data_IF_230410800907
#
_entry.id   IF_230410800907
#
_cell.length_a   1.000
_cell.length_b   1.000
_cell.length_c   1.000
_cell.angle_alpha   90.00
_cell.angle_beta   90.00
_cell.angle_gamma   90.00
#
_symmetry.space_group_name_H-M   'P 1'
#
loop_
_entity.id
_entity.type
_entity.pdbx_description
1 polymer ?
#
# COMPACT_ATOMS: atom_id res chain seq x y z
N UNK A 1 16.74 -13.51 -20.44
CA UNK A 1 17.49 -14.43 -19.99
C UNK A 1 16.67 -15.46 -19.51
N UNK A 2 16.51 -16.96 -19.72
CA UNK A 2 15.42 -17.74 -18.59
C UNK A 2 15.92 -17.95 -17.58
N UNK A 3 14.98 -17.88 -16.58
CA UNK A 3 15.62 -17.90 -14.90
C UNK A 3 15.57 -18.60 -14.88
N UNK A 4 16.59 -19.12 -14.24
CA UNK A 4 16.89 -21.41 -13.80
C UNK A 4 16.31 -21.17 -12.06
N UNK A 5 15.48 -21.86 -12.30
CA UNK A 5 15.00 -22.64 -11.20
C UNK A 5 15.69 -23.24 -10.56
N UNK A 6 15.92 -22.96 -8.89
CA UNK A 6 17.15 -23.58 -8.15
C UNK A 6 16.42 -24.47 -7.24
N UNK A 7 14.87 -24.20 -6.78
CA UNK A 7 14.08 -25.29 -5.51
C UNK A 7 12.84 -25.03 -6.24
N UNK A 8 12.28 -26.36 -6.63
CA UNK A 8 10.74 -26.77 -6.94
C UNK A 8 10.73 -27.59 -5.63
N UNK A 9 9.50 -27.77 -5.36
CA UNK A 9 9.00 -28.69 -4.56
C UNK A 9 7.24 -28.39 -4.58
N UNK A 10 6.43 -29.83 -4.17
CA UNK A 10 5.15 -29.82 -3.30
C UNK A 10 5.31 -29.98 -2.15
N UNK A 11 4.45 -29.26 -1.57
CA UNK A 11 4.31 -29.79 0.38
C UNK A 11 2.71 -29.73 0.28
N UNK A 12 2.30 -30.65 1.57
CA UNK A 12 0.80 -30.77 2.21
C UNK A 12 0.93 -30.15 3.27
N UNK A 13 0.02 -29.19 3.65
CA UNK A 13 -0.45 -28.31 5.03
C UNK A 13 -1.82 -28.13 5.07
N UNK A 14 -2.77 -29.15 5.92
CA UNK A 14 -4.34 -29.27 6.22
C UNK A 14 -4.97 -29.32 5.35
N UNK A 15 -4.54 -30.02 4.40
CA UNK A 15 -5.78 -30.14 3.04
C UNK A 15 -5.48 -29.36 1.83
N UNK A 16 -4.18 -28.35 2.02
CA UNK A 16 -3.66 -27.37 0.85
C UNK A 16 -2.58 -28.39 0.34
N UNK A 17 -2.44 -27.89 -1.01
CA UNK A 17 -1.33 -28.38 -2.13
C UNK A 17 -0.83 -27.31 -1.74
N UNK A 18 0.88 -26.88 -1.19
CA UNK A 18 1.72 -25.67 -1.36
C UNK A 18 3.06 -26.13 -2.32
N UNK A 19 2.91 -25.42 -3.44
CA UNK A 19 3.75 -25.49 -4.51
C UNK A 19 4.45 -24.06 -4.67
N UNK A 20 5.29 -24.87 -4.41
CA UNK A 20 6.80 -23.75 -4.20
C UNK A 20 7.76 -23.82 -6.03
N UNK A 21 7.90 -22.45 -6.10
CA UNK A 21 8.97 -22.38 -7.27
C UNK A 21 9.68 -20.70 -7.03
N UNK A 22 11.38 -21.55 -7.03
CA UNK A 22 11.62 -20.23 -6.76
C UNK A 22 13.52 -20.42 -7.55
N UNK A 23 13.50 -19.10 -7.58
CA UNK A 23 14.83 -19.10 -8.17
C UNK A 23 16.40 -18.80 -7.55
N UNK A 24 15.56 -18.44 -6.16
CA UNK A 24 16.68 -18.07 -4.78
C UNK A 24 17.16 -19.43 -4.31
N UNK A 25 18.12 -19.48 -3.84
CA UNK A 25 18.85 -20.76 -3.03
C UNK A 25 18.92 -20.97 -1.69
N UNK A 26 19.29 -20.68 -0.82
CA UNK A 26 19.39 -20.30 0.62
C UNK A 26 18.71 -19.11 1.06
N UNK A 27 17.50 -19.50 1.90
CA UNK A 27 16.42 -19.03 2.54
C UNK A 27 15.12 -19.27 1.98
N UNK A 28 14.69 -19.78 0.84
CA UNK A 28 13.81 -19.94 0.45
C UNK A 28 13.02 -21.14 1.56
N UNK A 29 13.76 -21.78 2.47
CA UNK A 29 13.14 -22.69 3.41
C UNK A 29 12.61 -21.77 4.22
N UNK A 30 12.88 -20.71 5.01
CA UNK A 30 12.20 -19.94 5.99
C UNK A 30 11.09 -19.35 5.44
N UNK A 31 11.36 -19.26 3.80
CA UNK A 31 9.68 -18.30 3.00
C UNK A 31 8.11 -19.85 3.29
N UNK A 32 9.01 -20.96 3.01
CA UNK A 32 7.96 -22.17 3.19
C UNK A 32 7.67 -22.14 4.42
N UNK A 33 8.73 -22.51 5.48
CA UNK A 33 8.52 -22.69 6.99
C UNK A 33 7.03 -21.63 7.12
N UNK A 34 7.23 -20.55 7.17
CA UNK A 34 6.37 -19.14 7.49
C UNK A 34 4.83 -19.44 6.30
N UNK A 35 5.28 -19.76 5.27
CA UNK A 35 3.31 -19.85 4.52
C UNK A 35 3.30 -21.11 5.12
N UNK A 36 4.03 -22.17 5.54
CA UNK A 36 3.28 -23.39 5.90
C UNK A 36 2.26 -23.01 7.58
N UNK A 37 3.13 -22.26 8.40
CA UNK A 37 2.90 -21.91 9.92
C UNK A 37 1.20 -20.83 9.60
N UNK A 38 1.60 -20.09 8.91
CA UNK A 38 0.62 -19.29 7.92
C UNK A 38 -0.82 -19.92 7.91
N UNK A 39 -0.89 -21.02 6.67
CA UNK A 39 -1.66 -21.81 6.59
C UNK A 39 -2.50 -22.45 7.70
N UNK A 40 -1.39 -23.43 8.43
CA UNK A 40 -2.27 -24.33 9.30
C UNK A 40 -3.07 -22.83 10.77
N UNK A 41 -2.81 -21.89 10.72
CA UNK A 41 -3.01 -20.74 11.32
C UNK A 41 -4.21 -20.40 10.77
N UNK A 42 -4.54 -19.87 9.63
CA UNK A 42 -5.52 -19.62 9.30
C UNK A 42 -7.10 -21.22 8.97
N UNK A 43 -6.34 -22.55 8.83
CA UNK A 43 -6.84 -23.28 8.59
C UNK A 43 -7.18 -23.70 10.19
N UNK A 44 -6.83 -23.32 11.68
CA UNK A 44 -7.35 -23.64 12.54
C UNK A 44 -8.24 -22.66 13.14
N UNK A 45 -8.67 -21.83 12.24
CA UNK A 45 -9.19 -20.21 12.58
C UNK A 45 -10.74 -21.32 11.58
N UNK A 46 -10.81 -21.77 10.67
CA UNK A 46 -11.46 -22.46 9.81
C UNK A 46 -11.66 -21.10 9.02
N UNK A 47 -11.14 -20.47 8.51
CA UNK A 47 -10.99 -19.18 7.55
C UNK A 47 -10.44 -19.83 6.57
N UNK A 48 -10.05 -20.53 6.14
CA UNK A 48 -8.93 -21.49 4.92
C UNK A 48 -9.66 -21.87 3.70
N UNK A 49 -9.83 -21.00 2.78
CA UNK A 49 -10.38 -21.22 1.69
C UNK A 49 -9.53 -22.52 0.45
N UNK A 50 -8.21 -22.48 0.78
CA UNK A 50 -7.33 -22.18 -0.90
C UNK A 50 -6.77 -24.08 -0.65
N UNK A 51 -7.05 -24.76 -1.42
CA UNK A 51 -6.88 -25.86 -1.75
C UNK A 51 -5.56 -26.20 -2.75
N UNK A 52 -5.19 -24.87 -3.40
CA UNK A 52 -3.71 -24.77 -4.17
C UNK A 52 -3.47 -22.97 -3.92
N UNK A 53 -2.07 -23.62 -3.16
CA UNK A 53 -0.88 -21.76 -3.36
C UNK A 53 0.04 -22.76 -4.25
N UNK A 54 0.43 -21.54 -4.54
CA UNK A 54 1.42 -21.46 -5.60
C UNK A 54 2.84 -20.35 -5.05
N UNK A 55 3.44 -20.88 -4.22
CA UNK A 55 4.69 -19.37 -3.70
C UNK A 55 5.87 -19.66 -4.76
N UNK A 56 5.60 -18.00 -5.02
CA UNK A 56 6.69 -18.01 -6.34
C UNK A 56 8.09 -17.11 -5.53
N UNK A 57 9.51 -17.90 -5.42
CA UNK A 57 10.27 -16.71 -4.12
C UNK A 57 11.21 -16.28 -5.49
N UNK A 58 11.18 -14.93 -5.68
CA UNK A 58 12.30 -14.79 -6.89
C UNK A 58 13.02 -13.87 -6.33
N UNK A 59 14.19 -13.53 -6.75
CA UNK A 59 15.23 -13.06 -6.52
C UNK A 59 14.91 -11.31 -6.72
N UNK A 60 14.16 -10.99 -7.66
CA UNK A 60 13.62 -9.81 -8.23
C UNK A 60 12.47 -9.90 -9.01
N UNK A 61 11.24 -9.53 -8.67
CA UNK A 61 10.31 -9.30 -9.59
C UNK A 61 10.68 -8.05 -11.05
N UNK A 62 11.49 -7.45 -11.20
CA UNK A 62 11.64 -6.81 -12.09
C UNK A 62 11.25 -7.07 -13.69
N UNK A 63 11.56 -8.13 -13.67
CA UNK A 63 11.70 -9.15 -15.04
C UNK A 63 10.19 -9.54 -15.04
N UNK A 64 9.63 -9.84 -14.27
CA UNK A 64 8.00 -9.89 -14.23
C UNK A 64 7.30 -9.04 -14.43
N UNK A 65 7.46 -8.03 -13.67
CA UNK A 65 6.58 -6.57 -13.86
C UNK A 65 6.70 -6.22 -15.02
N UNK A 66 8.14 -6.44 -16.13
CA UNK A 66 8.39 -5.87 -17.35
C UNK A 66 7.44 -6.45 -18.32
N UNK A 67 7.47 -8.00 -17.96
CA UNK A 67 6.69 -8.94 -18.92
C UNK A 67 5.54 -8.58 -18.73
N UNK A 68 4.69 -8.47 -17.72
CA UNK A 68 3.63 -7.95 -17.38
C UNK A 68 3.00 -7.32 -18.20
N UNK A 69 3.90 -5.84 -17.95
CA UNK A 69 3.69 -4.39 -18.55
C UNK A 69 3.43 -4.40 -20.04
N UNK A 70 4.13 -5.54 -20.57
CA UNK A 70 3.78 -5.56 -21.76
C UNK A 70 2.82 -6.30 -22.53
N UNK A 71 1.58 -7.19 -21.90
CA UNK A 71 0.62 -7.62 -21.87
C UNK A 71 -0.29 -6.82 -22.21
N UNK A 72 -1.28 -6.59 -23.18
CA UNK A 72 -2.19 -6.17 -23.22
C UNK A 72 -3.55 -6.77 -21.74
N UNK A 73 -4.41 -6.28 -21.27
CA UNK A 73 -5.02 -6.55 -20.45
C UNK A 73 -4.19 -7.16 -19.36
N UNK A 74 -3.04 -7.32 -18.95
CA UNK A 74 -2.58 -7.85 -18.01
C UNK A 74 -2.70 -6.73 -16.32
N UNK A 75 -2.95 -5.26 -16.18
CA UNK A 75 -3.57 -4.86 -15.12
C UNK A 75 -5.27 -5.52 -14.90
N UNK A 76 -6.08 -6.27 -15.86
CA UNK A 76 -7.26 -6.94 -15.57
C UNK A 76 -7.42 -8.16 -14.47
N UNK A 77 -6.23 -8.73 -15.33
CA UNK A 77 -5.59 -10.18 -14.73
C UNK A 77 -5.53 -10.02 -12.99
N UNK A 78 -4.66 -8.82 -12.93
CA UNK A 78 -4.32 -8.70 -11.17
C UNK A 78 -5.28 -7.89 -10.62
N UNK A 79 -6.15 -8.84 -9.64
CA UNK A 79 -7.14 -8.46 -8.23
C UNK A 79 -6.47 -7.06 -8.01
N UNK A 80 -5.38 -6.78 -7.68
CA UNK A 80 -4.63 -5.71 -6.89
C UNK A 80 -3.36 -5.53 -7.11
N UNK A 81 -3.60 -3.90 -8.19
CA UNK A 81 -2.40 -3.64 -8.47
C UNK A 81 -2.51 -2.19 -7.32
N UNK A 82 -1.04 -2.47 -7.11
CA UNK A 82 -0.64 -1.46 -5.95
C UNK A 82 -0.88 0.23 -6.65
N UNK A 83 -0.82 1.25 -5.56
CA UNK A 83 -0.72 2.49 -6.91
C UNK A 83 0.60 2.64 -6.86
N UNK A 84 0.46 3.35 -8.04
CA UNK A 84 1.69 2.66 -8.58
C UNK A 84 1.52 1.91 -10.18
N UNK A 85 0.63 1.12 -10.06
CA UNK A 85 0.36 -0.13 -10.93
C UNK A 85 1.77 -1.10 -11.03
N UNK A 86 1.99 -1.63 -12.42
CA UNK A 86 3.07 -3.00 -12.50
C UNK A 86 4.12 -2.39 -12.11
N UNK A 87 4.67 -1.62 -11.92
CA UNK A 87 6.32 -0.55 -11.97
C UNK A 87 6.72 -0.88 -10.25
N UNK A 88 5.31 -0.44 -9.45
CA UNK A 88 5.13 -0.70 -8.41
C UNK A 88 5.29 -1.87 -7.30
N UNK A 89 4.89 -2.77 -7.92
CA UNK A 89 4.97 -4.23 -8.10
C UNK A 89 6.33 -5.14 -7.85
N UNK A 90 7.11 -4.33 -8.59
CA UNK A 90 8.63 -5.07 -8.29
C UNK A 90 9.53 -4.03 -6.93
N UNK A 91 8.60 -3.10 -6.55
CA UNK A 91 9.22 -3.02 -5.13
C UNK A 91 8.58 -3.27 -4.06
N UNK A 92 7.67 -4.07 -4.15
CA UNK A 92 7.10 -4.87 -3.01
C UNK A 92 7.43 -5.96 -2.33
N UNK A 93 7.90 -5.74 -1.08
CA UNK A 93 8.26 -7.35 -0.20
C UNK A 93 7.36 -8.65 -1.09
N UNK A 94 6.16 -8.85 -0.76
CA UNK A 94 5.18 -9.75 -1.02
C UNK A 94 4.10 -9.11 -2.28
N UNK A 95 3.68 -10.07 -3.19
CA UNK A 95 2.54 -9.57 -4.02
C UNK A 95 1.59 -10.84 -3.83
N UNK A 96 0.23 -10.59 -3.45
CA UNK A 96 -0.88 -11.80 -3.80
C UNK A 96 -1.38 -12.15 -5.23
N UNK A 97 -1.99 -12.51 -5.52
CA UNK A 97 -2.54 -12.95 -6.85
C UNK A 97 -3.66 -13.92 -6.67
N UNK A 98 -5.06 -13.36 -6.15
CA UNK A 98 -5.75 -14.37 -6.24
C UNK A 98 -7.43 -14.07 -7.51
N UNK A 99 -7.95 -15.11 -7.47
CA UNK A 99 -9.40 -14.83 -8.35
C UNK A 99 -10.36 -14.41 -6.96
N UNK A 100 -11.11 -13.29 -7.62
CA UNK A 100 -12.15 -13.01 -6.41
C UNK A 100 -13.57 -14.42 -6.31
N UNK A 101 -13.73 -14.60 -8.18
CA UNK A 101 -14.45 -15.62 -8.29
C UNK A 101 -14.39 -16.97 -7.97
N UNK A 102 -12.96 -17.41 -7.78
CA UNK A 102 -12.84 -18.71 -7.19
C UNK A 102 -12.14 -18.33 -5.85
N UNK A 103 -12.24 -18.41 -4.65
CA UNK A 103 -11.45 -18.81 -3.50
C UNK A 103 -10.20 -20.06 -3.37
N UNK A 104 -10.08 -20.68 -4.10
CA UNK A 104 -9.40 -22.25 -4.29
C UNK A 104 -8.23 -21.83 -4.63
N UNK A 105 -7.46 -21.16 -4.68
CA UNK A 105 -6.62 -20.79 -5.26
C UNK A 105 -5.81 -19.04 -4.98
N UNK A 106 -4.53 -19.68 -4.66
CA UNK A 106 -3.90 -18.03 -4.14
C UNK A 106 -2.51 -18.12 -4.88
N UNK A 107 -1.78 -17.17 -5.60
CA UNK A 107 -0.49 -17.41 -5.99
C UNK A 107 0.43 -16.11 -5.48
N UNK A 108 1.46 -16.40 -4.31
CA UNK A 108 1.91 -15.51 -3.84
C UNK A 108 3.60 -15.23 -4.44
N UNK A 109 3.78 -13.72 -4.81
CA UNK A 109 5.20 -13.47 -4.85
C UNK A 109 5.93 -12.80 -4.02
N UNK A 110 6.82 -13.47 -3.62
CA UNK A 110 7.97 -13.23 -2.51
C UNK A 110 9.27 -12.60 -3.15
N UNK A 111 9.57 -11.09 -3.04
CA UNK A 111 10.37 -10.78 -3.87
C UNK A 111 11.35 -10.24 -2.74
N UNK A 112 12.75 -11.31 -2.92
CA UNK A 112 14.14 -11.35 -2.24
C UNK A 112 14.61 -9.92 -1.61
N UNK A 113 14.92 -9.01 -3.07
CA UNK A 113 15.54 -7.67 -3.04
C UNK A 113 14.63 -7.25 -2.27
N UNK A 114 13.47 -6.52 -2.38
CA UNK A 114 12.74 -5.80 -1.67
C UNK A 114 12.44 -6.43 -0.36
N UNK A 115 12.52 -7.61 -0.08
CA UNK A 115 12.82 -8.50 1.29
C UNK A 115 14.00 -8.16 2.09
N UNK A 116 14.80 -7.94 1.38
CA UNK A 116 16.00 -7.64 2.34
C UNK A 116 16.79 -6.36 2.16
N UNK A 117 15.64 -5.29 1.29
CA UNK A 117 15.68 -4.09 1.58
C UNK A 117 15.18 -3.32 2.57
N UNK A 118 14.18 -4.34 3.07
CA UNK A 118 13.32 -3.92 4.18
C UNK A 118 13.83 -4.78 5.29
N UNK A 119 14.81 -4.98 5.44
CA UNK A 119 15.08 -5.96 6.26
C UNK A 119 14.11 -7.11 7.05
N UNK A 120 13.25 -7.79 6.17
CA UNK A 120 12.63 -8.80 6.40
C UNK A 120 13.07 -10.38 6.31
N UNK A 121 14.27 -10.43 5.05
CA UNK A 121 13.84 -11.30 4.25
C UNK A 121 14.24 -12.92 6.12
N UNK A 122 15.56 -12.09 6.49
CA UNK A 122 15.88 -13.26 7.84
C UNK A 122 14.83 -12.76 9.01
N UNK A 123 14.11 -12.28 8.96
CA UNK A 123 12.89 -11.97 10.17
C UNK A 123 12.09 -12.78 10.30
N UNK A 124 11.55 -13.63 10.74
CA UNK A 124 10.54 -14.88 10.51
C UNK A 124 9.05 -14.37 11.26
N UNK A 125 9.05 -13.24 12.28
CA UNK A 125 8.21 -12.36 12.68
C UNK A 125 7.37 -11.57 11.66
N UNK A 126 8.40 -10.80 10.97
CA UNK A 126 8.28 -10.21 9.88
C UNK A 126 7.31 -11.08 8.56
N UNK A 127 8.22 -11.88 8.16
CA UNK A 127 7.99 -12.79 7.05
C UNK A 127 6.21 -13.63 7.02
N UNK A 128 6.16 -14.24 8.54
CA UNK A 128 4.70 -14.79 9.04
C UNK A 128 3.80 -13.39 8.78
N UNK A 129 4.34 -12.27 9.25
CA UNK A 129 3.17 -11.09 9.23
C UNK A 129 2.91 -10.98 8.20
N UNK A 130 3.46 -10.83 6.97
CA UNK A 130 3.16 -10.14 5.63
C UNK A 130 2.77 -10.86 4.67
N UNK A 131 3.00 -12.58 4.78
CA UNK A 131 2.64 -13.66 4.78
C UNK A 131 0.94 -13.73 5.31
N UNK A 132 0.47 -13.75 5.88
CA UNK A 132 -0.86 -13.11 6.51
C UNK A 132 -1.68 -12.16 6.63
N UNK A 133 -0.88 -11.30 6.30
CA UNK A 133 -1.81 -10.31 5.73
C UNK A 133 -1.87 -10.02 4.06
N UNK A 134 -0.97 -10.87 3.24
CA UNK A 134 -1.38 -10.93 1.54
C UNK A 134 -2.49 -12.29 1.94
N UNK A 135 -2.63 -13.33 2.47
CA UNK A 135 -3.40 -14.19 2.79
C UNK A 135 -4.89 -13.46 3.18
N UNK A 136 -4.63 -12.45 4.00
CA UNK A 136 -5.76 -12.24 4.20
C UNK A 136 -6.99 -10.94 3.74
N UNK A 137 -6.27 -10.99 2.32
CA UNK A 137 -6.75 -9.91 1.17
C UNK A 137 -8.30 -10.86 0.68
N UNK A 138 -8.18 -12.01 0.30
CA UNK A 138 -9.15 -12.63 -0.27
C UNK A 138 -10.39 -13.15 0.39
N UNK A 139 -9.48 -13.23 1.82
CA UNK A 139 -10.73 -13.66 2.82
C UNK A 139 -11.79 -12.74 3.64
N UNK A 140 -10.78 -10.96 3.24
CA UNK A 140 -11.45 -9.82 4.32
C UNK A 140 -12.61 -9.22 3.30
N UNK A 141 -12.91 -9.99 2.34
CA UNK A 141 -14.03 -9.14 1.26
C UNK A 141 -15.23 -8.99 1.89
N UNK A 142 -15.13 -7.89 1.93
CA UNK A 142 -16.68 -6.89 2.48
C UNK A 142 -17.71 -6.01 1.42
N UNK A 143 -18.54 -5.20 1.87
CA UNK A 143 -18.87 -4.83 0.96
C UNK A 143 -18.16 -3.34 0.94
N UNK A 144 -17.79 -2.88 1.70
CA UNK A 144 -16.91 -1.31 1.89
C UNK A 144 -15.66 -2.22 0.51
N UNK A 145 -14.83 -3.04 0.50
CA UNK A 145 -13.87 -3.38 0.23
C UNK A 145 -13.93 -4.07 -1.85
N UNK A 146 -15.49 -4.05 -1.48
CA UNK A 146 -15.53 -4.22 -3.00
C UNK A 146 -16.38 -3.13 -3.67
N UNK A 147 -16.54 -2.00 -2.54
CA UNK A 147 -17.10 -0.66 -3.09
C UNK A 147 -15.76 0.43 -3.20
N UNK A 148 -14.49 0.38 -2.93
CA UNK A 148 -13.04 0.84 -3.04
C UNK A 148 -12.79 0.42 -3.82
N UNK A 149 -12.72 -0.53 -4.65
CA UNK A 149 -12.71 -1.33 -6.45
C UNK A 149 -13.26 -0.21 -7.22
N UNK A 150 -14.78 -0.16 -7.27
CA UNK A 150 -15.47 0.97 -8.10
C UNK A 150 -15.30 2.75 -7.71
N UNK A 151 -14.11 2.88 -6.81
CA UNK A 151 -13.89 4.43 -6.83
C UNK A 151 -12.60 4.62 -7.95
N UNK A 152 -12.44 5.42 -8.78
CA UNK A 152 -11.31 6.32 -9.05
C UNK A 152 -10.98 7.75 -8.79
N UNK A 153 -9.85 8.11 -8.37
CA UNK A 153 -9.98 9.43 -8.07
C UNK A 153 -9.69 10.13 -9.73
N UNK A 154 -10.02 11.36 -9.13
CA UNK A 154 -9.75 12.54 -9.77
C UNK A 154 -9.00 13.82 -9.12
N UNK A 155 -7.80 14.30 -10.07
CA UNK A 155 -7.05 15.24 -9.87
C UNK A 155 -6.51 16.47 -10.77
N UNK A 156 -6.92 17.25 -10.24
CA UNK A 156 -6.34 18.87 -11.33
C UNK A 156 -5.78 19.64 -10.28
N UNK A 157 -4.70 19.77 -10.83
CA UNK A 157 -3.44 21.02 -10.24
C UNK A 157 -4.86 22.49 -10.87
N UNK A 158 -4.79 23.62 -9.63
CA UNK A 158 -5.18 24.87 -9.94
C UNK A 158 -4.19 25.46 -10.46
N UNK A 159 -4.33 25.54 -11.75
CA UNK A 159 -2.86 27.19 -12.67
C UNK A 159 -3.19 27.72 -11.75
N UNK A 160 -1.47 27.91 -11.57
CA UNK A 160 -1.41 29.80 -11.09
C UNK A 160 -1.99 30.85 -12.32
N UNK A 161 -2.33 31.71 -11.47
CA UNK A 161 -3.62 32.88 -12.93
C UNK A 161 -2.22 33.42 -13.52
N UNK A 162 -0.61 33.54 -13.15
CA UNK A 162 0.23 34.63 -13.79
C UNK A 162 1.29 33.67 -14.41
N UNK A 163 1.66 34.27 -15.42
CA UNK A 163 2.85 33.93 -16.41
C UNK A 163 3.26 33.26 -17.07
N UNK A 164 3.72 33.15 -18.10
CA UNK A 164 4.49 32.17 -19.12
C UNK A 164 4.81 30.98 -18.07
N UNK A 165 4.10 29.87 -18.33
CA UNK A 165 4.82 28.58 -18.66
C UNK A 165 6.17 27.96 -19.13
N UNK A 166 6.90 27.69 -17.85
CA UNK A 166 8.49 27.28 -19.23
C UNK A 166 7.86 25.37 -18.97
N UNK A 167 8.70 24.89 -20.05
CA UNK A 167 8.61 23.44 -19.79
C UNK A 167 9.10 22.56 -18.62
N UNK A 168 9.83 23.28 -17.70
CA UNK A 168 10.28 22.69 -16.20
C UNK A 168 9.31 23.15 -15.30
N UNK A 169 8.07 24.00 -15.72
CA UNK A 169 7.41 24.48 -14.33
C UNK A 169 5.81 22.99 -14.80
N UNK A 170 5.84 22.74 -15.88
CA UNK A 170 5.05 21.59 -16.82
C UNK A 170 4.99 20.58 -16.23
N UNK A 171 6.59 20.47 -16.13
CA UNK A 171 6.94 19.32 -15.82
C UNK A 171 6.84 18.39 -14.62
N UNK A 172 7.78 19.42 -13.48
CA UNK A 172 7.16 19.04 -12.27
C UNK A 172 5.73 19.75 -11.55
N UNK A 173 4.61 20.06 -12.61
CA UNK A 173 3.27 20.05 -11.94
C UNK A 173 2.88 19.29 -12.46
N UNK A 174 2.80 18.07 -13.53
CA UNK A 174 2.79 16.58 -13.88
C UNK A 174 3.38 15.65 -12.41
N UNK A 175 4.54 15.99 -12.15
CA UNK A 175 5.23 15.26 -11.27
C UNK A 175 4.39 15.45 -10.07
N UNK A 176 4.14 16.44 -9.70
CA UNK A 176 3.43 16.62 -8.20
C UNK A 176 1.54 15.95 -8.25
N UNK A 177 1.31 16.15 -9.79
CA UNK A 177 -0.19 15.99 -10.05
C UNK A 177 -0.25 13.86 -9.90
N UNK A 178 0.79 13.44 -10.46
CA UNK A 178 1.05 12.08 -10.59
C UNK A 178 1.18 11.48 -9.07
N UNK A 179 1.98 12.17 -8.06
CA UNK A 179 2.26 11.52 -6.89
C UNK A 179 1.39 11.98 -5.73
N UNK A 180 0.10 13.21 -6.09
CA UNK A 180 -1.18 13.55 -5.47
C UNK A 180 -1.86 12.11 -5.56
N UNK A 181 -1.89 11.79 -7.08
CA UNK A 181 -2.91 10.78 -7.64
C UNK A 181 -2.67 9.57 -6.58
N UNK A 182 -1.10 9.13 -6.78
CA UNK A 182 -0.55 8.24 -6.03
C UNK A 182 -1.17 7.95 -4.68
N UNK A 183 -0.88 9.39 -3.96
CA UNK A 183 -1.60 9.44 -2.68
C UNK A 183 -3.12 9.20 -2.32
N UNK A 184 -3.70 10.10 -3.15
CA UNK A 184 -5.43 9.75 -3.21
C UNK A 184 -5.61 8.23 -3.39
N UNK A 185 -4.81 7.47 -4.12
CA UNK A 185 -5.48 6.33 -4.20
C UNK A 185 -5.51 5.77 -2.91
N UNK A 186 -4.34 5.48 -2.38
CA UNK A 186 -3.60 5.08 -1.46
C UNK A 186 -4.64 5.23 -0.55
N UNK A 187 -4.89 6.55 0.04
CA UNK A 187 -5.65 6.79 0.70
C UNK A 187 -6.89 6.68 0.82
N UNK A 188 -7.92 6.55 -0.19
CA UNK A 188 -9.23 6.36 -0.76
C UNK A 188 -9.70 5.48 -1.09
N UNK A 189 -8.73 4.48 -2.01
CA UNK A 189 -9.30 3.31 -2.43
C UNK A 189 -8.41 2.00 -1.53
N UNK A 190 -6.95 2.11 -1.52
CA UNK A 190 -6.52 0.65 -0.96
C UNK A 190 -6.47 1.04 0.63
N UNK A 191 -6.42 1.76 1.34
CA UNK A 191 -6.52 1.84 2.80
C UNK A 191 -8.03 0.95 3.44
N UNK A 192 -9.04 0.74 2.73
CA UNK A 192 -10.08 0.27 3.39
C UNK A 192 -10.15 -0.95 3.04
N UNK A 193 -9.05 -1.65 2.08
CA UNK A 193 -8.64 -3.17 2.03
C UNK A 193 -7.53 -3.41 2.68
N UNK A 194 -6.80 -2.80 3.23
CA UNK A 194 -5.67 -3.01 3.94
C UNK A 194 -6.33 -2.91 5.68
N UNK A 195 -6.53 -2.16 5.86
CA UNK A 195 -7.54 -2.47 7.17
C UNK A 195 -8.31 -3.56 7.13
N UNK A 196 -9.13 -3.65 6.34
CA UNK A 196 -9.71 -5.06 6.67
C UNK A 196 -8.74 -6.32 6.55
N UNK A 197 -8.05 -6.63 5.78
CA UNK A 197 -6.95 -7.69 5.96
C UNK A 197 -6.36 -7.42 6.89
N UNK A 198 -5.69 -6.58 7.41
CA UNK A 198 -5.03 -6.70 9.01
C UNK A 198 -5.96 -6.91 9.89
N UNK A 199 -6.89 -6.26 9.91
CA UNK A 199 -8.22 -6.42 10.86
C UNK A 199 -8.67 -8.20 10.89
N UNK A 200 -8.65 -8.75 10.04
CA UNK A 200 -8.62 -10.47 9.71
C UNK A 200 -7.19 -11.33 10.30
N UNK A 201 -6.38 -10.75 9.86
CA UNK A 201 -4.73 -10.95 9.96
C UNK A 201 -4.80 -11.08 11.89
N UNK A 202 -5.32 -10.35 12.33
CA UNK A 202 -5.23 -9.96 13.92
C UNK A 202 -5.91 -10.37 14.57
N UNK A 203 -7.56 -10.96 14.15
CA UNK A 203 -8.36 -11.68 14.44
C UNK A 203 -8.38 -12.91 14.43
N UNK A 204 -7.40 -13.54 13.65
CA UNK A 204 -6.84 -14.80 13.41
C UNK A 204 -5.39 -15.13 13.96
N UNK A 205 -5.25 -14.87 15.09
CA UNK A 205 -3.86 -14.18 15.50
C UNK A 205 -2.49 -13.89 15.33
N UNK A 206 -2.49 -13.22 14.50
CA UNK A 206 -1.27 -13.19 14.23
C UNK A 206 -0.85 -11.41 15.37
N UNK A 207 -1.24 -11.06 15.76
CA UNK A 207 -1.16 -10.00 16.30
C UNK A 207 0.10 -9.47 17.02
N UNK A 208 1.00 -10.48 17.12
CA UNK A 208 2.76 -10.37 17.57
C UNK A 208 3.14 -10.11 16.81
N UNK A 209 2.89 -10.61 15.05
CA UNK A 209 3.40 -10.78 14.17
C UNK A 209 3.23 -9.22 13.24
N UNK A 210 2.11 -9.06 13.18
CA UNK A 210 1.70 -7.52 12.71
C UNK A 210 2.28 -6.35 13.85
N UNK A 211 1.88 -6.44 14.99
CA UNK A 211 2.90 -5.80 15.99
C UNK A 211 4.36 -5.25 15.95
N UNK A 212 4.83 -6.64 15.44
CA UNK A 212 6.27 -6.84 14.72
C UNK A 212 6.90 -5.99 13.55
N UNK A 213 5.70 -6.22 12.65
CA UNK A 213 5.95 -5.68 11.68
C UNK A 213 6.16 -3.81 11.69
N UNK A 214 5.00 -3.33 12.68
CA UNK A 214 4.59 -2.13 12.36
C UNK A 214 6.21 -1.42 13.49
N UNK A 215 6.56 -2.10 14.38
CA UNK A 215 7.71 -1.77 14.91
C UNK A 215 8.75 -1.86 14.20
N UNK A 216 9.08 -2.07 12.83
CA UNK A 216 10.10 -2.68 12.17
C UNK A 216 9.52 -1.07 10.88
N UNK A 217 8.97 -1.28 10.44
CA UNK A 217 7.95 0.25 9.62
C UNK A 217 8.54 1.14 10.27
N UNK A 218 8.66 1.50 11.76
CA UNK A 218 8.72 2.93 12.80
C UNK A 218 10.23 2.74 12.67
N UNK A 219 11.37 1.58 13.04
CA UNK A 219 12.22 2.03 12.60
C UNK A 219 13.15 2.93 11.40
N UNK A 220 12.38 2.16 10.40
CA UNK A 220 12.63 2.17 8.93
C UNK A 220 12.14 3.53 8.66
N UNK A 221 11.19 4.12 9.15
CA UNK A 221 10.73 5.83 8.96
C UNK A 221 11.48 6.65 9.87
N UNK A 222 12.10 6.08 11.01
CA UNK A 222 13.02 7.48 11.80
C UNK A 222 14.16 7.13 10.84
N UNK A 223 14.84 5.72 10.34
CA UNK A 223 16.04 6.53 9.06
C UNK A 223 15.74 6.79 7.73
N UNK A 224 14.73 6.70 7.52
CA UNK A 224 14.28 7.78 6.31
C UNK A 224 14.57 9.33 6.43
N UNK A 225 14.62 9.68 7.86
CA UNK A 225 14.45 11.25 8.58
C UNK A 225 15.64 12.05 7.77
N UNK A 226 17.09 11.21 7.60
CA UNK A 226 18.05 11.28 7.22
C UNK A 226 18.35 11.70 5.47
N UNK A 227 17.46 10.78 4.65
CA UNK A 227 17.15 11.35 3.41
C UNK A 227 16.09 12.59 3.03
N UNK A 228 15.58 12.56 4.17
CA UNK A 228 14.21 13.95 4.12
C UNK A 228 15.08 14.89 4.11
N UNK A 229 15.82 15.51 5.43
CA UNK A 229 17.00 15.92 5.75
C UNK A 229 17.70 16.19 4.24
N UNK A 230 18.44 15.78 3.43
CA UNK A 230 19.27 15.67 2.21
C UNK A 230 18.04 16.37 1.45
N UNK A 231 16.93 15.67 0.99
CA UNK A 231 15.96 16.45 0.11
C UNK A 231 15.87 17.86 0.63
N UNK A 232 15.56 18.01 1.86
CA UNK A 232 15.42 19.58 2.04
C UNK A 232 16.38 20.33 1.97
N UNK A 233 17.73 20.12 2.11
CA UNK A 233 18.92 20.64 1.67
C UNK A 233 18.61 20.88 0.15
N UNK A 234 18.19 20.22 -0.30
CA UNK A 234 18.95 20.02 -2.10
C UNK A 234 17.30 21.24 -2.23
N UNK A 235 16.23 20.89 -1.78
CA UNK A 235 15.02 21.95 -1.98
C UNK A 235 15.57 23.33 -1.98
N UNK A 236 16.53 23.64 -0.74
CA UNK A 236 16.74 25.15 -0.59
C UNK A 236 18.30 25.23 -1.77
N UNK A 237 18.60 24.49 -2.13
CA UNK A 237 19.73 25.07 -2.80
C UNK A 237 19.34 25.57 -3.94
N UNK A 238 18.30 24.94 -4.78
CA UNK A 238 17.49 24.81 -5.73
C UNK A 238 16.75 26.27 -5.65
N UNK A 239 15.97 26.49 -4.50
CA UNK A 239 15.38 27.53 -4.23
C UNK A 239 16.47 29.01 -4.31
N UNK A 240 17.63 28.88 -3.60
CA UNK A 240 18.46 29.85 -3.52
C UNK A 240 19.66 30.16 -4.86
N UNK A 241 19.58 29.07 -5.97
CA UNK A 241 20.27 29.48 -7.14
C UNK A 241 18.64 29.93 -8.26
N UNK A 242 17.74 30.05 -7.66
CA UNK A 242 16.87 30.59 -8.32
C UNK A 242 16.14 29.67 -9.24
N UNK A 243 16.48 28.33 -9.32
CA UNK A 243 15.82 27.34 -10.29
C UNK A 243 14.38 26.89 -9.53
N UNK A 244 13.86 27.02 -8.87
CA UNK A 244 12.72 26.73 -7.88
C UNK A 244 11.95 27.37 -7.49
N UNK A 245 10.93 28.15 -7.59
CA UNK A 245 9.85 28.65 -6.68
C UNK A 245 9.72 28.50 -4.94
N UNK A 246 9.94 29.42 -4.36
CA UNK A 246 9.29 28.96 -3.01
C UNK A 246 8.21 28.21 -2.32
N UNK A 247 7.42 28.57 -3.44
CA UNK A 247 6.24 27.50 -3.02
C UNK A 247 6.58 26.44 -3.63
N UNK A 248 7.21 25.67 -4.70
CA UNK A 248 7.25 24.67 -5.22
C UNK A 248 8.13 23.62 -4.28
N UNK A 249 9.26 24.67 -3.32
CA UNK A 249 9.73 23.98 -2.48
C UNK A 249 9.51 23.22 -1.29
N UNK A 250 8.39 23.95 -1.06
CA UNK A 250 7.61 23.93 0.74
C UNK A 250 6.58 22.40 0.34
N UNK A 251 5.67 22.82 -0.94
CA UNK A 251 4.88 21.59 -1.52
C UNK A 251 5.46 20.28 -1.84
N UNK A 252 6.41 20.22 -2.16
CA UNK A 252 7.56 19.01 -2.42
C UNK A 252 7.63 18.68 -1.44
N UNK A 253 8.15 19.49 0.09
CA UNK A 253 8.96 18.33 0.72
C UNK A 253 7.29 17.94 1.75
N UNK A 254 6.60 18.69 1.68
CA UNK A 254 5.05 18.52 2.23
C UNK A 254 4.32 17.34 1.90
N UNK A 255 4.73 17.39 0.28
CA UNK A 255 3.97 16.01 -0.66
C UNK A 255 4.96 14.70 -0.06
N UNK A 256 6.29 14.75 -0.14
CA UNK A 256 7.32 13.78 0.29
C UNK A 256 6.95 13.37 1.31
N UNK A 257 6.83 14.14 2.63
CA UNK A 257 6.90 13.70 4.23
C UNK A 257 5.12 12.75 4.23
N UNK A 258 3.90 13.73 3.34
CA UNK A 258 2.86 12.94 3.11
C UNK A 258 2.86 11.59 2.86
N UNK A 259 3.68 11.61 1.94
CA UNK A 259 3.60 10.08 1.06
C UNK A 259 4.92 9.11 1.88
N UNK A 260 5.24 9.66 2.53
CA UNK A 260 6.09 8.80 3.22
C UNK A 260 5.23 8.35 4.69
N UNK A 261 4.02 9.36 5.20
CA UNK A 261 3.92 8.83 6.07
C UNK A 261 2.33 8.80 6.65
N UNK A 262 1.42 9.22 5.58
CA UNK A 262 -0.11 9.43 6.25
C UNK A 262 -0.68 8.06 6.23
N UNK A 263 0.19 6.61 5.35
CA UNK A 263 -0.42 5.62 5.49
C UNK A 263 -0.51 4.97 6.77
N UNK A 264 0.57 5.55 8.09
CA UNK A 264 0.47 5.04 9.18
C UNK A 264 -0.69 4.94 9.80
N UNK A 265 -2.04 6.24 9.10
CA UNK A 265 -3.40 6.37 9.77
C UNK A 265 -4.10 4.86 9.45
N UNK A 266 -4.11 3.82 8.10
CA UNK A 266 -4.72 2.98 8.24
C UNK A 266 -3.97 1.94 8.54
N UNK A 267 -2.24 2.15 8.51
CA UNK A 267 -1.59 1.03 9.06
C UNK A 267 -2.09 0.67 10.34
N UNK A 268 -2.29 1.25 11.49
CA UNK A 268 -2.86 1.64 12.94
C UNK A 268 -4.07 1.41 13.27
N UNK A 269 -5.00 1.57 12.15
CA UNK A 269 -6.51 1.49 12.56
C UNK A 269 -7.35 0.14 13.04
N UNK A 270 -6.49 -0.80 12.20
CA UNK A 270 -6.95 -2.89 12.59
C UNK A 270 -6.82 -2.98 14.03
N UNK A 271 -5.44 -2.26 14.60
CA UNK A 271 -5.21 -2.66 15.85
C UNK A 271 -6.21 -1.74 17.18
N UNK A 272 -6.78 -0.91 16.76
CA UNK A 272 -7.78 -0.31 17.46
C UNK A 272 -9.03 -0.85 17.53
N UNK A 273 -9.61 -1.17 16.49
CA UNK A 273 -10.95 -2.12 15.96
C UNK A 273 -10.57 -3.40 16.71
N UNK A 274 -9.35 -4.34 16.48
CA UNK A 274 -9.08 -5.54 17.66
C UNK A 274 -8.98 -5.52 18.96
N UNK A 275 -9.06 -4.28 19.29
CA UNK A 275 -8.51 -4.19 20.87
C UNK A 275 -7.62 -4.15 21.47
N UNK A 276 -6.58 -3.77 20.51
CA UNK A 276 -4.41 -3.51 20.77
C UNK A 276 -4.92 -2.14 21.20
N UNK A 277 -5.91 -1.37 22.01
CA UNK A 277 -5.89 -0.04 21.81
C UNK A 277 -4.44 0.69 22.68
N UNK A 278 -3.96 -0.46 23.33
CA UNK A 278 -2.54 0.17 24.71
C UNK A 278 -1.09 -0.30 23.63
N UNK A 279 -1.51 -0.97 22.60
CA UNK A 279 -0.31 -0.85 21.71
C UNK A 279 -0.34 -0.50 20.98
N UNK A 280 -1.49 0.39 20.49
CA UNK A 280 -1.34 1.37 19.61
C UNK A 280 -1.18 2.51 20.10
N UNK A 281 -1.76 3.17 20.97
CA UNK A 281 -1.27 4.14 21.50
C UNK A 281 0.76 4.41 22.22
N UNK A 282 1.09 3.18 22.09
CA UNK A 282 2.17 3.57 22.25
C UNK A 282 3.42 3.49 21.28
N UNK A 283 2.94 2.52 20.19
CA UNK A 283 3.21 2.90 18.47
C UNK A 283 3.06 4.23 18.25
N UNK A 284 1.73 5.27 18.20
CA UNK A 284 1.37 6.18 17.86
C UNK A 284 2.29 7.46 18.78
N UNK A 285 3.04 7.32 20.23
CA UNK A 285 3.63 7.76 21.21
C UNK A 285 4.74 7.89 20.28
N UNK A 286 5.56 6.83 20.01
CA UNK A 286 7.17 6.75 19.72
C UNK A 286 6.78 7.32 18.12
N UNK A 287 6.10 7.60 17.45
CA UNK A 287 5.41 7.77 15.94
C UNK A 287 5.45 9.21 16.13
N UNK A 288 4.61 9.97 17.11
CA UNK A 288 4.68 11.16 17.17
C UNK A 288 5.91 11.66 17.57
N UNK A 289 6.72 10.96 18.80
CA UNK A 289 8.23 11.47 18.94
C UNK A 289 8.80 11.13 18.39
N UNK A 290 9.01 10.30 17.31
CA UNK A 290 10.79 10.07 16.78
C UNK A 290 10.36 10.59 15.40
N UNK A 291 9.36 10.36 14.44
CA UNK A 291 9.25 10.62 13.28
C UNK A 291 8.35 12.20 12.74
N UNK A 292 6.99 12.31 13.62
CA UNK A 292 6.29 13.25 13.48
C UNK A 292 6.97 14.51 13.97
N UNK A 293 7.70 15.15 15.16
CA UNK A 293 8.18 16.04 15.61
C UNK A 293 9.49 16.55 14.67
N UNK A 294 9.92 15.65 13.67
CA UNK A 294 10.51 16.47 12.49
C UNK A 294 9.91 16.64 11.50
N UNK A 295 8.63 16.64 11.22
CA UNK A 295 8.06 16.61 9.62
C UNK A 295 7.17 18.27 9.73
N UNK A 296 6.62 18.95 8.84
CA UNK A 296 5.65 19.92 8.81
C UNK A 296 4.75 19.29 9.54
N UNK A 297 4.19 20.27 10.38
CA UNK A 297 2.84 20.28 11.15
C UNK A 297 1.72 19.70 10.47
N UNK A 298 1.37 20.19 9.18
CA UNK A 298 0.63 19.68 8.29
C UNK A 298 0.54 18.24 8.19
N UNK A 299 1.66 17.28 8.08
CA UNK A 299 1.48 16.37 8.28
C UNK A 299 0.96 15.29 9.58
N UNK A 300 1.51 15.84 10.70
CA UNK A 300 0.55 15.69 12.05
C UNK A 300 -0.90 15.79 12.07
N UNK A 301 -1.21 16.80 11.04
CA UNK A 301 -2.39 17.33 11.19
C UNK A 301 -3.64 16.49 10.33
N UNK A 302 -2.94 16.58 9.03
CA UNK A 302 -3.41 15.02 8.20
C UNK A 302 -3.82 13.59 9.25
N UNK A 303 -2.88 13.42 9.87
CA UNK A 303 -2.70 12.08 10.46
C UNK A 303 -3.59 12.01 11.32
N UNK A 304 -3.98 13.24 11.64
CA UNK A 304 -5.06 13.08 13.10
C UNK A 304 -6.62 12.85 12.55
N UNK A 305 -6.91 13.65 11.00
CA UNK A 305 -7.85 13.69 10.64
C UNK A 305 -8.36 12.33 10.18
N UNK A 306 -7.10 11.49 9.27
CA UNK A 306 -7.28 10.28 8.48
C UNK A 306 -7.45 9.28 9.56
N UNK A 307 -6.55 9.21 11.09
CA UNK A 307 -7.29 8.24 12.01
C UNK A 307 -8.55 8.21 12.33
N UNK A 308 -9.10 9.50 12.96
CA UNK A 308 -10.39 9.48 13.01
C UNK A 308 -11.67 8.97 11.84
N UNK A 309 -10.99 9.48 10.68
CA UNK A 309 -12.02 8.22 9.66
C UNK A 309 -11.43 7.16 9.36
N UNK A 310 -10.60 6.68 9.79
CA UNK A 310 -10.40 5.20 9.27
C UNK A 310 -10.75 4.30 10.35
N UNK A 311 -10.38 5.15 11.67
CA UNK A 311 -11.15 4.52 13.34
C UNK A 311 -13.14 4.38 13.04
N UNK A 312 -13.82 4.97 11.68
CA UNK A 312 -15.23 5.62 12.20
C UNK A 312 -15.53 4.11 10.71
N UNK A 313 -13.98 4.15 10.24
CA UNK A 313 -14.78 3.22 8.66
C UNK A 313 -15.23 1.68 9.24
N UNK A 314 -16.23 1.36 8.83
CA UNK A 314 -16.99 0.46 8.64
C UNK A 314 -17.25 -0.74 7.50
N UNK A 315 -17.48 -1.76 8.01
CA UNK A 315 -17.09 -2.95 6.42
C UNK A 315 -18.83 -3.17 5.28
N UNK A 316 -19.70 -2.19 5.70
CA UNK A 316 -20.87 -2.48 4.97
C UNK A 316 -21.10 -1.37 4.53
N UNK A 317 -20.21 -0.02 3.95
CA UNK A 317 -20.12 1.00 3.65
C UNK A 317 -20.93 1.09 1.97
N UNK A 318 -22.14 1.58 1.61
CA UNK A 318 -22.07 1.13 -0.09
C UNK A 318 -21.32 2.02 -0.60
N UNK A 319 -21.55 1.83 -2.03
CA UNK A 319 -20.28 2.63 -2.61
C UNK A 319 -20.89 4.23 -2.80
N UNK A 320 -21.88 4.57 -2.81
CA UNK A 320 -22.14 6.65 -2.45
C UNK A 320 -21.67 6.33 -0.50
N UNK A 321 -21.86 5.83 -0.17
CA UNK A 321 -21.30 6.14 1.51
C UNK A 321 -20.23 6.34 1.32
N UNK A 322 -19.48 5.38 0.77
CA UNK A 322 -17.72 5.23 0.85
C UNK A 322 -17.41 6.57 -0.03
N UNK A 323 -17.92 6.82 -1.61
CA UNK A 323 -17.64 7.98 -2.29
C UNK A 323 -18.02 9.53 -1.21
N UNK A 324 -18.99 9.30 -0.39
CA UNK A 324 -18.87 10.37 0.48
C UNK A 324 -18.20 10.79 1.39
N UNK A 325 -17.63 9.27 1.99
CA UNK A 325 -16.44 9.21 2.88
C UNK A 325 -14.91 9.78 2.26
N UNK A 326 -14.53 9.21 0.77
CA UNK A 326 -13.42 9.22 0.50
C UNK A 326 -13.18 10.86 -0.10
N UNK A 327 -14.37 11.24 -0.22
CA UNK A 327 -14.33 12.87 -0.86
C UNK A 327 -13.87 13.64 0.41
N UNK A 328 -14.36 13.46 1.53
CA UNK A 328 -14.46 14.30 2.73
C UNK A 328 -12.81 14.53 3.22
N UNK A 329 -11.99 12.65 2.91
CA UNK A 329 -10.81 12.61 3.28
C UNK A 329 -10.25 13.28 2.06
N UNK A 330 -10.17 13.74 0.30
CA UNK A 330 -9.64 14.17 0.03
C UNK A 330 -9.77 15.85 -0.17
N UNK A 331 -10.73 16.42 0.34
CA UNK A 331 -10.94 17.79 0.82
C UNK A 331 -10.30 17.89 1.85
N UNK A 332 -9.84 17.53 2.81
CA UNK A 332 -8.95 17.33 3.78
C UNK A 332 -7.19 17.63 3.42
N UNK A 333 -6.94 16.72 2.44
CA UNK A 333 -5.84 16.58 1.96
C UNK A 333 -5.37 17.75 0.86
N UNK A 334 -6.77 18.19 0.27
CA UNK A 334 -6.24 19.45 -0.70
C UNK A 334 -6.21 20.79 0.12
N UNK A 335 -7.07 20.98 1.21
CA UNK A 335 -6.85 21.75 2.43
C UNK A 335 -5.17 22.34 2.83
N UNK A 336 -4.62 20.78 3.18
CA UNK A 336 -3.11 20.55 3.86
C UNK A 336 -2.65 21.14 2.88
N UNK A 337 -2.82 20.29 1.42
CA UNK A 337 -1.72 21.11 0.05
C UNK A 337 -1.92 22.61 -0.14
N UNK A 338 -2.92 22.93 0.24
CA UNK A 338 -3.14 24.40 -0.05
C UNK A 338 -1.88 25.39 1.01
N UNK A 339 -2.38 24.66 2.15
CA UNK A 339 -1.49 25.24 3.30
C UNK A 339 0.31 25.25 3.05
N UNK A 340 0.63 24.24 2.32
CA UNK A 340 1.75 23.79 1.44
C UNK A 340 1.80 24.99 0.09
N UNK A 341 1.04 25.79 -0.29
CA UNK A 341 0.93 26.57 -1.30
C UNK A 341 0.63 26.00 -2.49
N UNK A 342 0.33 24.49 -2.42
CA UNK A 342 -0.26 23.55 -3.74
C UNK A 342 -1.73 23.68 -3.63
N UNK A 343 -2.29 24.61 -4.40
CA UNK A 343 -3.41 24.56 -4.84
C UNK A 343 -4.14 23.41 -5.75
N UNK A 344 -4.96 22.15 -5.39
CA UNK A 344 -5.73 21.20 -6.06
C UNK A 344 -6.83 21.59 -5.66
N UNK A 345 -7.17 20.60 -6.78
CA UNK A 345 -8.68 19.85 -6.41
C UNK A 345 -8.83 18.67 -6.66
N UNK A 346 -9.34 17.87 -5.89
CA UNK A 346 -8.48 16.35 -5.49
C UNK A 346 -10.90 15.80 -5.47
N UNK A 347 -10.90 14.59 -6.59
CA UNK A 347 -12.50 14.35 -6.22
C UNK A 347 -12.19 13.01 -6.27
N UNK A 348 -13.44 12.27 -6.03
CA UNK A 348 -13.49 10.97 -6.23
C UNK A 348 -14.57 10.67 -7.20
N UNK A 349 -14.86 9.41 -8.27
CA UNK A 349 -15.81 9.03 -8.70
C UNK A 349 -15.60 7.19 -8.96
N UNK A 350 -17.48 6.89 -9.14
CA UNK A 350 -17.93 5.76 -9.30
C UNK A 350 -17.11 5.41 -10.53
N UNK A 351 -16.50 4.14 -11.01
CA UNK A 351 -16.27 3.54 -12.66
C UNK A 351 -17.92 3.64 -12.80
N UNK A 352 -18.17 3.88 -14.11
CA UNK A 352 -19.04 3.75 -14.71
C UNK A 352 -19.04 2.32 -15.60
N UNK A 353 -19.61 1.51 -15.00
CA UNK A 353 -19.55 0.47 -15.20
C UNK A 353 -20.24 0.45 -16.58
N UNK A 354 -18.86 -0.49 -17.66
CA UNK A 354 -19.36 -0.54 -19.00
C UNK A 354 -20.57 -1.38 -19.00
N UNK A 355 -21.59 -0.60 -19.24
CA UNK A 355 -22.51 -1.26 -19.67
C UNK A 355 -22.34 -2.22 -21.08
N UNK A 356 -21.85 -3.76 -21.06
CA UNK A 356 -21.78 -4.68 -21.92
C UNK A 356 -23.16 -5.02 -22.30
N UNK A 357 -23.25 -3.70 -23.63
CA UNK A 357 -24.29 -3.43 -24.41
C UNK A 357 -24.99 -5.28 -25.13
N UNK A 358 -25.46 -5.62 -24.69
CA UNK A 358 -26.31 -6.50 -25.25
C UNK A 358 -26.40 -6.45 -26.81
N UNK A 359 -25.35 -7.32 -27.41
CA UNK A 359 -25.49 -7.10 -29.04
C UNK A 359 -25.80 -8.42 -29.07
N UNK A 360 -27.40 -9.17 -29.16
CA UNK A 360 -27.92 -10.05 -29.64
C UNK A 360 -29.03 -9.50 -30.17
N UNK A 361 -28.90 -9.59 -31.82
CA UNK A 361 -29.76 -8.68 -32.51
C UNK A 361 -28.91 -9.79 -33.56
#
# INVERSE_FOLDING_TARGET
MARTVKHLSVHRVDGTELRVVSDVGAGTLLVIQAEEDVIRQYSAAALWPHRWVTLFVLKDMQPLARQLGARAGAAEMLSSLPPGGIDALAARPIVSAYDLASSHSCNLFVNQEAMLRAGYWEDPLALRGLLAHEHAHPLAENETTRASRRLLTEISLLRPQYGHEDATQSAMQAQIARQLVLLADELCLYAPREIAANELALRSGFGEHLFHLAQRNLAAARGALAGRAELRSRLQRERSEARLAPRWANGLLLLADLRGHANWAFELAPFYHSGYESITQELEAALQADVFSHLEPQVSALYATLREQYQALRPDLAADELLSWGRHLLQGLAEIMAEGAIETRLDLRLAQEVQSGDKHG
#
